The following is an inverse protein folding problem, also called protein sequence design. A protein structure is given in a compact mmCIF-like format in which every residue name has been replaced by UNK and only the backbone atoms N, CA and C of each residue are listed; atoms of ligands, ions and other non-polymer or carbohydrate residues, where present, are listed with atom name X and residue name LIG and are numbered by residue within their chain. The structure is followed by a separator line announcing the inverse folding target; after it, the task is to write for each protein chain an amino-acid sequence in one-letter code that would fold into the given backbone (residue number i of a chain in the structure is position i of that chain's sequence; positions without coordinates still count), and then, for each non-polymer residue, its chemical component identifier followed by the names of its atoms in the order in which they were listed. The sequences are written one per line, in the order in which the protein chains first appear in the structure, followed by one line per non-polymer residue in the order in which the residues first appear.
data_IF_793288033365
#
_entry.id   IF_793288033365
#
_cell.length_a   1.000
_cell.length_b   1.000
_cell.length_c   1.000
_cell.angle_alpha   90.00
_cell.angle_beta   90.00
_cell.angle_gamma   90.00
#
_symmetry.space_group_name_H-M   'P 1'
#
loop_
_entity.id
_entity.type
_entity.pdbx_description
1 polymer ?
#
# COMPACT_ATOMS: atom_id res chain seq x y z
N UNK A 1 -33.70 -13.18 -14.16
CA UNK A 1 -32.99 -13.29 -14.26
C UNK A 1 -32.16 -12.65 -12.46
N UNK A 2 -31.17 -13.57 -12.31
CA UNK A 2 -30.74 -13.02 -10.98
C UNK A 2 -30.41 -11.37 -10.70
N UNK A 3 -30.87 -10.93 -9.83
CA UNK A 3 -30.10 -9.19 -9.56
C UNK A 3 -29.12 -8.92 -9.34
N UNK A 4 -28.55 -7.91 -9.26
CA UNK A 4 -27.41 -7.83 -9.88
C UNK A 4 -26.56 -7.85 -8.16
N UNK A 5 -25.34 -8.62 -8.29
CA UNK A 5 -24.31 -9.13 -6.65
C UNK A 5 -24.37 -8.37 -5.65
N UNK A 6 -24.80 -8.27 -4.72
CA UNK A 6 -24.45 -7.79 -3.86
C UNK A 6 -22.90 -7.63 -2.89
N UNK A 7 -22.15 -6.87 -2.89
CA UNK A 7 -20.54 -7.09 -3.10
C UNK A 7 -20.38 -6.21 -1.32
N UNK A 8 -20.39 -6.96 -0.50
CA UNK A 8 -19.27 -6.13 0.99
C UNK A 8 -17.64 -6.30 0.88
N UNK A 9 -17.42 -5.40 0.81
CA UNK A 9 -15.89 -4.69 0.90
C UNK A 9 -15.77 -4.54 2.11
N UNK A 10 -14.58 -5.14 2.72
CA UNK A 10 -14.35 -4.93 4.54
C UNK A 10 -12.97 -4.18 4.57
N UNK A 11 -12.97 -3.29 4.98
CA UNK A 11 -11.61 -2.60 4.69
C UNK A 11 -11.33 -1.51 3.85
N UNK A 12 -11.47 -0.58 4.33
CA UNK A 12 -11.40 0.71 3.19
C UNK A 12 -9.94 1.88 3.47
N UNK A 13 -8.67 0.76 3.60
CA UNK A 13 -7.82 1.07 2.34
C UNK A 13 -7.57 1.14 1.08
N UNK A 14 -6.98 1.20 0.57
CA UNK A 14 -6.40 1.67 -0.67
C UNK A 14 -6.70 0.55 -1.24
N UNK A 15 -6.55 -0.67 -1.36
CA UNK A 15 -6.74 -1.20 -1.51
C UNK A 15 -8.24 -2.01 -1.51
N UNK A 16 -9.03 -2.23 -0.86
CA UNK A 16 -10.81 -1.75 -0.75
C UNK A 16 -11.00 -1.01 -1.21
N UNK A 17 -10.82 0.65 -1.31
CA UNK A 17 -11.33 1.53 -2.05
C UNK A 17 -11.51 1.32 -3.70
N UNK A 18 -10.20 0.77 -3.93
CA UNK A 18 -9.81 1.05 -5.65
C UNK A 18 -10.82 -0.61 -5.92
N UNK A 19 -10.99 -1.64 -4.95
CA UNK A 19 -11.80 -2.66 -5.36
C UNK A 19 -13.43 -1.99 -5.31
N UNK A 20 -13.87 -1.50 -4.65
CA UNK A 20 -15.35 -0.70 -4.06
C UNK A 20 -15.63 0.16 -5.54
N UNK A 21 -14.58 0.98 -5.40
CA UNK A 21 -14.62 1.92 -6.72
C UNK A 21 -15.29 1.63 -8.30
N UNK A 22 -14.08 0.04 -8.44
CA UNK A 22 -14.08 -0.72 -10.00
C UNK A 22 -15.56 -1.23 -9.71
N UNK A 23 -15.91 -2.04 -8.70
CA UNK A 23 -16.85 -2.84 -9.10
C UNK A 23 -18.70 -1.94 -8.74
N UNK A 24 -18.51 -0.85 -8.11
CA UNK A 24 -19.46 0.42 -8.28
C UNK A 24 -19.73 0.77 -9.72
N UNK A 25 -18.58 1.83 -9.74
CA UNK A 25 -18.17 1.87 -11.61
C UNK A 25 -19.29 1.11 -12.92
N UNK A 26 -18.89 -0.37 -12.59
CA UNK A 26 -18.91 -1.47 -13.39
C UNK A 26 -20.66 -1.66 -13.17
N UNK A 27 -21.42 -1.04 -12.09
CA UNK A 27 -22.68 -1.42 -11.80
C UNK A 27 -23.14 -2.84 -10.56
N UNK A 28 -22.24 -2.97 -9.67
CA UNK A 28 -22.12 -3.88 -8.68
C UNK A 28 -22.89 -3.13 -8.08
N UNK A 29 -23.94 -3.80 -6.84
CA UNK A 29 -24.10 -2.94 -5.29
C UNK A 29 -23.24 -3.21 -4.95
N UNK A 30 -22.70 -2.08 -3.67
CA UNK A 30 -21.58 -2.13 -3.36
C UNK A 30 -21.52 -1.49 -1.94
N UNK A 31 -21.36 -2.28 -1.17
CA UNK A 31 -21.31 -1.71 0.43
C UNK A 31 -19.74 -1.78 0.77
N UNK A 32 -19.39 -0.19 1.14
CA UNK A 32 -17.75 -0.10 1.76
C UNK A 32 -17.78 0.01 3.08
N UNK A 33 -17.15 -1.31 4.14
CA UNK A 33 -17.28 -1.56 5.36
C UNK A 33 -15.98 -0.92 6.08
N UNK A 34 -15.49 -0.33 7.00
CA UNK A 34 -14.36 -0.11 7.75
C UNK A 34 -14.87 0.26 9.07
N UNK A 35 -14.27 -0.47 10.19
CA UNK A 35 -14.11 -0.28 11.46
C UNK A 35 -13.73 1.38 12.01
N UNK A 36 -12.91 2.11 11.29
CA UNK A 36 -12.54 3.36 11.07
C UNK A 36 -13.10 4.33 10.29
N UNK A 37 -12.34 4.92 10.00
CA UNK A 37 -12.35 6.20 8.82
C UNK A 37 -11.65 5.49 7.47
N UNK A 38 -12.41 5.71 6.24
CA UNK A 38 -11.18 5.55 4.88
C UNK A 38 -10.04 5.87 5.38
N UNK A 39 -9.39 4.66 4.76
CA UNK A 39 -7.74 4.83 4.47
C UNK A 39 -7.26 5.66 5.98
N UNK A 40 -7.23 5.68 7.24
CA UNK A 40 -7.22 5.96 8.26
C UNK A 40 -5.79 5.04 9.03
N UNK A 41 -5.60 3.80 8.45
CA UNK A 41 -5.19 2.95 9.34
C UNK A 41 -3.72 2.77 7.98
N UNK A 42 -2.88 1.58 7.65
CA UNK A 42 -2.02 1.82 7.50
C UNK A 42 -1.67 2.35 5.89
N UNK A 43 -2.55 2.69 5.42
CA UNK A 43 -2.89 3.56 4.01
C UNK A 43 -2.32 5.00 4.20
N UNK A 44 -2.67 5.83 5.53
CA UNK A 44 -1.94 7.00 6.14
C UNK A 44 -0.75 6.83 6.59
N UNK A 45 -0.06 5.38 7.58
CA UNK A 45 0.84 5.22 7.90
C UNK A 45 1.76 4.43 7.26
N UNK A 46 2.20 4.88 6.12
CA UNK A 46 2.86 4.10 4.79
C UNK A 46 3.82 5.08 4.28
N UNK A 47 5.05 4.87 3.55
CA UNK A 47 6.18 5.67 3.33
C UNK A 47 5.24 6.07 1.88
N UNK A 48 4.26 5.18 1.52
CA UNK A 48 3.53 4.84 0.47
C UNK A 48 4.06 5.62 -1.21
N UNK A 49 4.97 4.86 -1.27
CA UNK A 49 6.15 4.37 -1.98
C UNK A 49 5.77 3.36 -3.43
N UNK A 50 5.03 4.20 -4.79
CA UNK A 50 4.81 3.65 -6.01
C UNK A 50 6.09 2.90 -6.75
N UNK A 51 6.27 1.70 -6.76
CA UNK A 51 7.85 1.54 -7.21
C UNK A 51 7.53 -0.45 -7.88
N UNK A 52 8.47 -0.64 -8.62
CA UNK A 52 8.60 -1.74 -8.79
C UNK A 52 10.68 -1.96 -8.88
N UNK A 53 11.10 -0.89 -8.04
CA UNK A 53 12.92 -1.23 -8.40
C UNK A 53 12.87 -2.27 -6.95
N UNK A 54 12.42 -2.49 -6.08
CA UNK A 54 12.70 -3.17 -4.90
C UNK A 54 12.25 -4.42 -4.94
N UNK A 55 11.42 -4.91 -6.05
CA UNK A 55 10.92 -6.29 -5.70
C UNK A 55 11.09 -7.03 -6.77
N UNK A 56 12.86 -7.06 -7.15
CA UNK A 56 13.65 -8.31 -7.61
C UNK A 56 13.92 -9.98 -7.18
N UNK A 57 12.87 -10.21 -5.78
CA UNK A 57 13.09 -11.35 -5.29
C UNK A 57 12.23 -12.39 -6.21
N UNK A 58 11.27 -11.72 -7.51
CA UNK A 58 10.05 -12.58 -7.82
C UNK A 58 10.09 -11.93 -9.15
N UNK A 59 10.32 -12.48 -10.38
CA UNK A 59 10.06 -11.71 -11.51
C UNK A 59 8.20 -11.35 -11.63
N UNK A 60 7.37 -12.39 -11.25
CA UNK A 60 5.79 -11.69 -11.10
C UNK A 60 5.65 -11.17 -10.41
N UNK A 61 6.35 -10.97 -9.43
CA UNK A 61 5.64 -10.04 -8.12
C UNK A 61 6.18 -8.23 -9.21
N UNK A 62 7.43 -8.64 -9.36
CA UNK A 62 7.79 -7.14 -10.05
C UNK A 62 6.64 -6.53 -11.37
N UNK A 63 6.69 -7.55 -11.86
CA UNK A 63 5.41 -7.54 -13.40
C UNK A 63 4.52 -7.42 -12.68
N UNK A 64 4.05 -7.71 -11.46
CA UNK A 64 2.46 -7.41 -10.96
C UNK A 64 3.08 -6.02 -10.31
N UNK A 65 4.00 -5.01 -9.83
CA UNK A 65 4.42 -3.90 -9.06
C UNK A 65 4.76 -2.92 -10.50
N UNK A 66 4.95 -3.23 -11.33
CA UNK A 66 4.93 -2.85 -12.65
C UNK A 66 3.42 -2.63 -13.37
N UNK A 67 2.72 -3.18 -13.48
CA UNK A 67 1.18 -3.22 -13.83
C UNK A 67 0.67 -2.04 -12.68
N UNK A 68 0.92 -2.21 -11.39
CA UNK A 68 0.47 -1.36 -10.61
C UNK A 68 0.68 0.04 -10.78
N UNK A 69 2.31 0.41 -10.85
CA UNK A 69 2.71 1.32 -11.58
C UNK A 69 1.92 2.57 -12.67
N UNK A 70 2.13 1.62 -13.74
CA UNK A 70 0.92 1.89 -14.84
C UNK A 70 -0.58 2.12 -14.41
N UNK A 71 -1.32 1.62 -13.36
CA UNK A 71 -2.48 1.56 -13.15
C UNK A 71 -3.10 2.65 -11.97
N UNK A 72 -2.19 3.63 -11.53
CA UNK A 72 -1.97 4.68 -10.80
C UNK A 72 -1.78 5.79 -12.52
N UNK A 73 -0.62 5.57 -13.26
CA UNK A 73 -0.94 6.88 -14.54
C UNK A 73 -2.61 6.72 -14.87
N UNK A 74 -2.77 5.43 -15.06
CA UNK A 74 -4.22 5.47 -15.26
C UNK A 74 -4.89 6.17 -14.89
N UNK A 75 -5.34 5.70 -13.45
CA UNK A 75 -5.91 6.56 -12.57
C UNK A 75 -5.99 8.03 -12.06
N UNK A 76 -4.63 8.16 -12.26
CA UNK A 76 -4.27 9.59 -12.42
C UNK A 76 -5.56 10.51 -13.43
N UNK A 77 -5.19 9.98 -14.70
CA UNK A 77 -5.79 10.03 -15.94
C UNK A 77 -7.49 10.05 -16.15
N UNK A 78 -8.09 8.94 -14.58
CA UNK A 78 -8.95 9.33 -14.73
C UNK A 78 -9.90 9.50 -13.92
N UNK A 79 -9.99 10.02 -12.67
CA UNK A 79 -10.30 10.90 -11.07
C UNK A 79 -9.50 12.25 -11.21
N UNK A 80 -8.09 12.33 -11.95
CA UNK A 80 -7.28 13.72 -11.88
C UNK A 80 -6.65 13.62 -10.88
N UNK A 81 -5.19 13.81 -10.75
CA UNK A 81 -3.99 13.71 -10.14
C UNK A 81 -3.94 14.48 -8.76
N UNK A 82 -4.69 15.34 -8.94
CA UNK A 82 -4.40 16.22 -7.53
C UNK A 82 -4.52 15.93 -6.34
N UNK A 83 -3.48 16.55 -5.58
CA UNK A 83 -3.57 16.35 -4.21
C UNK A 83 -3.32 14.62 -4.13
N UNK A 84 -2.95 13.69 -4.43
CA UNK A 84 -2.84 12.48 -4.48
C UNK A 84 -1.70 11.99 -5.35
N UNK A 85 -1.19 12.14 -6.02
CA UNK A 85 -0.11 11.80 -7.43
C UNK A 85 1.07 12.33 -7.90
N UNK A 86 2.22 11.95 -7.11
CA UNK A 86 2.82 12.56 -6.97
C UNK A 86 4.54 12.01 -8.06
N UNK A 87 4.18 11.97 -9.45
CA UNK A 87 5.42 11.18 -10.13
C UNK A 87 6.94 11.77 -10.59
N UNK A 88 7.08 12.26 -9.27
CA UNK A 88 8.33 13.05 -9.14
C UNK A 88 9.57 12.21 -9.20
N UNK A 89 9.95 10.74 -9.53
CA UNK A 89 11.20 9.36 -9.74
C UNK A 89 11.24 9.34 -8.29
N UNK A 90 12.28 8.62 -7.67
CA UNK A 90 12.73 8.08 -6.56
C UNK A 90 14.74 8.60 -6.63
N UNK A 91 14.98 8.58 -5.71
CA UNK A 91 16.63 8.55 -5.44
C UNK A 91 17.01 7.59 -5.11
N UNK A 92 18.36 6.83 -4.67
CA UNK A 92 18.41 5.98 -3.83
C UNK A 92 20.18 5.89 -4.18
N UNK A 93 20.75 6.02 -2.99
CA UNK A 93 22.54 5.72 -2.59
C UNK A 93 23.00 4.87 -1.31
N UNK A 94 24.31 4.72 -1.37
CA UNK A 94 24.47 4.09 -0.23
C UNK A 94 25.85 4.45 0.59
N UNK A 95 26.15 4.61 1.77
CA UNK A 95 27.41 5.41 2.37
C UNK A 95 28.42 4.22 2.31
N UNK A 96 28.39 2.78 1.86
CA UNK A 96 29.17 1.77 2.02
C UNK A 96 29.39 1.11 0.53
N UNK A 97 30.52 0.90 0.02
CA UNK A 97 30.54 -0.19 -1.26
C UNK A 97 29.92 -1.16 -1.09
N UNK A 98 29.61 -2.20 -0.21
CA UNK A 98 29.06 -3.40 -0.42
C UNK A 98 27.71 -2.85 -0.71
N UNK A 99 26.98 -1.94 0.10
CA UNK A 99 25.62 -1.91 -0.36
C UNK A 99 25.65 -1.26 -1.42
N UNK A 100 26.58 -0.23 -2.23
CA UNK A 100 26.43 0.71 -3.24
C UNK A 100 26.56 -0.46 -4.47
N UNK A 101 27.55 -1.18 -4.50
CA UNK A 101 27.90 -2.33 -5.48
C UNK A 101 26.62 -3.44 -5.47
N UNK A 102 25.82 -3.82 -4.21
CA UNK A 102 24.69 -4.16 -4.40
C UNK A 102 23.73 -3.44 -5.31
N UNK A 103 23.90 -2.17 -5.24
CA UNK A 103 22.68 -1.16 -5.59
C UNK A 103 22.85 -1.05 -6.80
N UNK A 104 23.84 -1.14 -7.69
CA UNK A 104 24.53 -1.27 -8.90
C UNK A 104 24.28 -2.23 -9.89
N UNK A 105 24.34 -3.50 -8.96
CA UNK A 105 23.86 -4.89 -9.31
C UNK A 105 22.54 -4.96 -9.85
N UNK A 106 21.55 -4.66 -8.68
CA UNK A 106 20.41 -4.02 -8.73
C UNK A 106 19.71 -3.33 -9.86
N UNK A 107 20.43 -1.91 -10.24
CA UNK A 107 20.76 -1.57 -11.62
C UNK A 107 20.72 -2.32 -13.15
N UNK A 108 21.12 -2.99 -12.75
CA UNK A 108 21.84 -3.76 -14.11
C UNK A 108 20.36 -4.76 -14.50
N UNK A 109 20.32 -5.72 -13.03
CA UNK A 109 19.10 -6.81 -13.33
C UNK A 109 17.74 -5.59 -13.89
N UNK A 110 17.70 -4.47 -12.95
CA UNK A 110 16.71 -4.14 -13.88
C UNK A 110 16.44 -3.26 -15.16
N UNK A 111 17.12 -3.01 -15.48
CA UNK A 111 17.84 -2.90 -16.52
C UNK A 111 17.56 -3.71 -17.95
N UNK A 112 18.09 -5.30 -17.64
CA UNK A 112 18.05 -6.32 -18.19
C UNK A 112 16.22 -7.00 -18.24
N UNK A 113 15.85 -6.09 -17.66
CA UNK A 113 13.68 -6.43 -17.20
C UNK A 113 13.12 -5.09 -18.48
N UNK A 114 14.06 -4.06 -18.84
CA UNK A 114 13.36 -2.67 -19.59
C UNK A 114 12.82 -1.77 -18.30
N UNK A 115 13.73 -2.29 -17.16
CA UNK A 115 12.73 -0.66 -16.43
C UNK A 115 14.04 0.26 -15.69
N UNK A 116 13.75 1.18 -16.28
CA UNK A 116 14.38 2.54 -16.38
C UNK A 116 15.12 3.12 -14.91
N UNK A 117 16.40 3.12 -14.94
CA UNK A 117 16.91 3.45 -14.08
C UNK A 117 18.28 4.26 -14.61
N UNK A 118 18.47 5.66 -14.53
CA UNK A 118 19.68 6.52 -14.11
C UNK A 118 20.43 6.69 -13.31
N UNK A 119 22.08 6.54 -13.44
CA UNK A 119 22.63 7.16 -12.87
C UNK A 119 23.57 8.29 -12.41
N UNK A 120 23.60 8.73 -11.58
CA UNK A 120 23.72 10.31 -11.61
C UNK A 120 25.22 10.35 -10.39
N UNK A 121 25.85 11.21 -10.14
CA UNK A 121 27.04 11.45 -9.14
C UNK A 121 25.97 12.25 -8.24
N UNK A 122 26.59 12.26 -6.76
CA UNK A 122 26.19 13.19 -5.95
C UNK A 122 26.08 15.14 -6.32
N UNK A 123 26.99 15.21 -6.72
CA UNK A 123 27.46 16.56 -7.19
C UNK A 123 26.20 16.74 -8.34
N UNK A 124 25.88 15.73 -9.36
CA UNK A 124 24.48 16.50 -10.73
C UNK A 124 23.43 16.11 -9.90
N UNK A 125 23.41 15.34 -8.57
CA UNK A 125 21.72 15.00 -7.93
C UNK A 125 21.42 16.45 -7.30
N UNK A 126 22.88 16.91 -6.73
CA UNK A 126 22.48 18.36 -6.07
C UNK A 126 22.21 19.38 -6.91
N UNK A 127 22.94 19.73 -7.98
CA UNK A 127 22.90 20.68 -8.97
C UNK A 127 22.07 21.01 -9.78
N UNK A 128 20.77 19.41 -10.26
CA UNK A 128 19.75 19.19 -11.04
C UNK A 128 18.23 19.16 -10.12
N UNK A 129 18.35 18.19 -9.45
CA UNK A 129 17.65 17.88 -8.48
C UNK A 129 17.16 18.21 -7.17
N UNK A 130 17.95 18.53 -6.25
CA UNK A 130 18.14 18.41 -4.89
C UNK A 130 19.08 18.93 -4.28
N UNK A 131 19.00 20.15 -3.81
CA UNK A 131 19.99 20.80 -3.98
C UNK A 131 20.17 20.95 -1.98
N UNK A 132 19.24 20.29 -1.57
CA UNK A 132 19.05 20.31 0.20
C UNK A 132 19.72 19.10 0.64
N UNK A 133 20.90 18.36 -0.81
CA UNK A 133 21.03 16.83 0.08
C UNK A 133 22.47 17.00 0.80
N UNK A 134 22.86 16.54 1.52
CA UNK A 134 23.85 16.29 1.61
C UNK A 134 25.29 15.20 1.28
N UNK A 135 24.59 14.31 0.07
CA UNK A 135 25.25 13.24 -0.66
C UNK A 135 26.92 13.81 -1.31
N UNK A 136 28.09 12.75 -1.22
CA UNK A 136 29.06 13.41 -1.54
C UNK A 136 28.93 13.64 -3.02
N UNK A 137 30.37 14.32 -3.55
CA UNK A 137 30.62 14.59 -5.26
C UNK A 137 29.84 13.46 -6.22
N UNK A 138 31.02 12.19 -5.90
CA UNK A 138 31.28 11.20 -6.51
C UNK A 138 30.70 10.14 -6.24
N UNK A 139 29.61 9.73 -5.05
CA UNK A 139 29.01 8.73 -4.91
C UNK A 139 27.49 8.77 -5.92
N UNK A 140 28.02 7.41 -7.04
CA UNK A 140 26.86 7.15 -7.46
C UNK A 140 25.53 6.96 -6.63
N UNK A 141 24.26 8.11 -7.18
CA UNK A 141 23.23 8.39 -7.15
C UNK A 141 22.22 7.35 -8.16
N UNK A 142 21.80 6.30 -7.87
CA UNK A 142 20.31 5.68 -8.69
C UNK A 142 19.19 6.78 -8.39
N UNK A 143 18.58 7.24 -9.82
CA UNK A 143 17.46 7.52 -9.95
C UNK A 143 16.36 6.78 -10.94
N UNK A 144 15.55 6.46 -10.48
CA UNK A 144 14.21 5.84 -10.88
C UNK A 144 12.78 6.83 -11.26
N UNK A 145 13.25 7.11 -12.47
CA UNK A 145 12.23 8.56 -13.15
C UNK A 145 10.87 7.92 -13.09
N UNK A 146 10.71 6.47 -13.02
CA UNK A 146 8.93 6.27 -13.51
C UNK A 146 8.49 6.13 -12.21
N UNK A 147 9.04 6.06 -10.77
CA UNK A 147 8.72 5.31 -9.76
C UNK A 147 7.80 6.93 -8.70
N UNK A 148 6.91 6.56 -8.06
CA UNK A 148 6.06 8.08 -7.63
C UNK A 148 6.36 7.78 -6.22
N UNK A 149 5.19 8.51 -5.76
CA UNK A 149 4.75 8.46 -4.11
C UNK A 149 3.47 9.16 -4.41
N UNK A 150 2.58 8.73 -3.23
CA UNK A 150 0.96 8.68 -3.34
C UNK A 150 0.69 9.45 -1.55
N UNK A 151 -0.31 10.56 -1.66
CA UNK A 151 -0.79 10.85 -0.24
C UNK A 151 -2.00 9.69 -0.49
N UNK A 152 -1.70 8.47 0.29
CA UNK A 152 -2.84 7.63 0.39
C UNK A 152 -3.98 7.80 0.71
N UNK A 153 -4.12 8.63 1.91
CA UNK A 153 -5.55 8.69 2.65
C UNK A 153 -6.14 9.92 1.60
N UNK A 154 -5.88 10.82 0.66
CA UNK A 154 -6.04 11.80 -0.08
C UNK A 154 -6.62 10.63 -1.23
N UNK A 155 -6.03 9.89 -2.31
CA UNK A 155 -5.89 9.09 -3.09
C UNK A 155 -7.42 7.78 -2.48
N UNK A 156 -7.39 7.51 -1.34
CA UNK A 156 -8.75 6.63 -0.42
C UNK A 156 -9.81 7.24 -0.74
N UNK A 157 -9.69 8.99 -0.15
CA UNK A 157 -10.82 9.83 0.09
C UNK A 157 -11.88 9.66 -1.46
N UNK A 158 -10.84 9.74 -2.59
CA UNK A 158 -11.35 10.24 -4.03
C UNK A 158 -11.82 9.02 -4.41
N UNK A 159 -11.32 7.88 -4.27
CA UNK A 159 -12.03 6.67 -5.05
C UNK A 159 -13.58 6.43 -3.85
N UNK A 160 -13.18 6.54 -3.41
CA UNK A 160 -14.46 6.39 -1.93
C UNK A 160 -15.48 7.50 -2.16
N UNK A 161 -15.30 8.38 -2.94
CA UNK A 161 -15.95 9.67 -3.54
C UNK A 161 -16.82 9.25 -4.70
N UNK A 162 -15.52 8.80 -5.44
CA UNK A 162 -16.37 8.07 -6.52
C UNK A 162 -17.15 7.13 -6.49
N UNK A 163 -16.88 6.38 -6.07
CA UNK A 163 -17.04 4.78 -5.82
C UNK A 163 -19.15 5.76 -4.88
N UNK A 164 -19.43 6.27 -4.11
CA UNK A 164 -20.67 7.04 -3.88
C UNK A 164 -21.22 7.76 -4.88
N UNK A 165 -20.30 8.32 -5.63
CA UNK A 165 -21.37 9.07 -6.80
C UNK A 165 -21.88 7.76 -7.72
N UNK A 166 -21.19 6.23 -7.42
CA UNK A 166 -21.65 5.40 -8.60
C UNK A 166 -22.72 4.94 -7.58
N UNK A 167 -23.34 5.23 -6.92
CA UNK A 167 -23.97 4.88 -5.69
C UNK A 167 -23.59 3.35 -4.72
N UNK A 168 -22.53 3.47 -4.32
CA UNK A 168 -21.80 2.24 -3.21
C UNK A 168 -22.46 3.04 -1.67
N UNK A 169 -22.56 1.87 -1.15
CA UNK A 169 -23.19 2.20 0.39
C UNK A 169 -21.86 2.40 0.83
N UNK A 170 -21.88 3.41 2.15
CA UNK A 170 -20.77 3.55 3.24
C UNK A 170 -21.00 3.30 4.57
N UNK A 171 -20.24 2.39 5.11
CA UNK A 171 -20.60 1.98 6.29
C UNK A 171 -19.10 2.05 7.41
N UNK A 172 -18.84 3.19 7.40
CA UNK A 172 -17.72 3.34 8.37
C UNK A 172 -18.14 3.51 10.35
N UNK A 173 -17.06 3.90 10.80
CA UNK A 173 -16.89 3.47 12.09
C UNK A 173 -17.59 2.30 12.90
N UNK A 174 -18.29 1.13 12.00
CA UNK A 174 -18.54 0.14 12.28
C UNK A 174 -17.49 -1.17 11.68
N UNK A 175 -17.53 -2.02 13.12
CA UNK A 175 -16.50 -3.48 12.09
C UNK A 175 -17.99 -4.20 11.97
N UNK A 176 -16.73 -5.23 11.24
CA UNK A 176 -17.75 -6.50 11.23
C UNK A 176 -17.69 -7.64 12.17
N UNK A 177 -18.81 -8.17 12.75
CA UNK A 177 -18.44 -9.07 14.01
C UNK A 177 -18.60 -10.68 13.74
N UNK A 178 -19.65 -10.81 12.30
CA UNK A 178 -19.74 -12.11 11.96
C UNK A 178 -20.12 -12.23 10.50
N UNK A 179 -19.59 -12.99 9.66
CA UNK A 179 -19.76 -13.04 8.34
C UNK A 179 -20.66 -14.60 8.06
N UNK A 180 -21.78 -14.59 7.78
CA UNK A 180 -22.96 -15.50 7.55
C UNK A 180 -22.94 -16.18 6.23
N UNK A 181 -22.85 -17.97 6.32
CA UNK A 181 -22.85 -18.42 4.98
C UNK A 181 -24.28 -19.41 5.09
N UNK A 182 -24.74 -19.64 3.90
CA UNK A 182 -25.54 -20.79 3.77
C UNK A 182 -25.44 -22.54 4.30
N UNK A 183 -26.13 -23.21 3.95
CA UNK A 183 -25.92 -24.64 4.01
C UNK A 183 -25.36 -25.43 3.39
N UNK A 184 -24.87 -24.36 1.90
CA UNK A 184 -24.26 -25.22 0.98
C UNK A 184 -22.49 -24.35 1.45
N UNK A 185 -22.22 -23.78 2.34
CA UNK A 185 -21.38 -22.84 2.79
C UNK A 185 -21.11 -21.58 1.72
N UNK A 186 -21.99 -21.15 1.35
CA UNK A 186 -21.97 -19.47 0.11
C UNK A 186 -22.30 -18.72 1.01
N UNK A 187 -21.57 -17.27 0.78
CA UNK A 187 -21.58 -16.36 1.11
C UNK A 187 -23.14 -15.60 1.22
N UNK A 188 -23.69 -15.22 2.49
CA UNK A 188 -25.09 -14.75 2.88
C UNK A 188 -25.11 -13.14 3.61
N UNK A 189 -24.69 -12.84 4.44
CA UNK A 189 -24.43 -11.83 5.10
C UNK A 189 -23.25 -11.45 5.85
N UNK A 190 -23.29 -10.38 6.08
CA UNK A 190 -22.09 -9.60 7.34
C UNK A 190 -22.90 -9.10 8.59
N UNK A 191 -22.17 -9.37 9.80
CA UNK A 191 -23.53 -8.61 10.76
C UNK A 191 -22.13 -7.11 11.44
N UNK A 192 -22.62 -6.62 11.43
CA UNK A 192 -21.86 -5.43 11.99
C UNK A 192 -22.14 -5.19 13.72
N UNK A 193 -20.94 -4.66 14.47
CA UNK A 193 -21.24 -3.99 15.30
C UNK A 193 -21.77 -3.37 16.25
N UNK A 194 -22.53 -2.49 15.20
CA UNK A 194 -24.16 -1.61 15.67
C UNK A 194 -25.33 -2.94 16.11
N UNK A 195 -25.02 -4.22 15.39
CA UNK A 195 -26.13 -4.90 15.46
C UNK A 195 -26.95 -5.18 14.35
N UNK A 196 -26.61 -4.67 12.87
CA UNK A 196 -26.97 -4.15 11.99
C UNK A 196 -26.55 -5.65 11.53
N UNK A 197 -27.19 -6.55 10.45
CA UNK A 197 -27.33 -6.80 8.95
C UNK A 197 -27.70 -6.73 8.05
N UNK A 198 -25.93 -6.72 7.17
CA UNK A 198 -26.59 -7.17 5.71
C UNK A 198 -26.40 -8.23 4.56
N UNK A 199 -27.74 -7.98 4.23
CA UNK A 199 -27.64 -9.77 3.13
C UNK A 199 -26.66 -9.33 1.63
N UNK A 200 -25.75 -10.13 1.97
CA UNK A 200 -24.88 -10.02 0.13
C UNK A 200 -24.52 -10.97 -0.08
N UNK A 201 -23.78 -11.23 -1.48
CA UNK A 201 -23.72 -12.06 -2.22
C UNK A 201 -22.21 -12.91 -2.38
N UNK A 202 -21.74 -11.05 -1.96
CA UNK A 202 -19.94 -11.56 -2.25
C UNK A 202 -19.63 -10.68 -0.83
N UNK A 203 -18.76 -11.10 -0.25
CA UNK A 203 -17.40 -10.53 0.88
C UNK A 203 -15.96 -10.54 0.36
N UNK A 204 -15.30 -9.51 -0.14
CA UNK A 204 -14.05 -8.90 -0.06
C UNK A 204 -13.12 -8.43 0.99
N UNK A 205 -12.39 -9.76 1.50
CA UNK A 205 -11.79 -9.40 2.57
C UNK A 205 -10.17 -8.07 1.97
N UNK A 206 -10.74 -7.00 2.73
CA UNK A 206 -9.46 -5.78 2.28
C UNK A 206 -8.59 -5.52 3.49
N UNK A 207 -9.59 -6.31 4.64
CA UNK A 207 -8.76 -5.51 6.39
C UNK A 207 -7.13 -4.90 6.46
N UNK A 208 -6.47 -5.40 5.63
CA UNK A 208 -5.31 -5.24 5.68
C UNK A 208 -4.41 -6.46 6.98
N UNK A 209 -3.64 -5.43 8.11
CA UNK A 209 -3.35 -6.22 9.20
C UNK A 209 -4.51 -7.58 9.83
N UNK A 210 -5.54 -6.77 9.52
CA UNK A 210 -6.72 -7.38 10.18
C UNK A 210 -7.46 -8.73 9.42
N UNK A 211 -7.01 -8.94 7.96
CA UNK A 211 -7.58 -9.83 7.28
C UNK A 211 -7.02 -11.39 7.98
N UNK A 212 -6.76 -11.36 8.56
CA UNK A 212 -6.71 -12.90 9.34
C UNK A 212 -7.91 -13.18 10.08
N UNK A 213 -8.21 -12.08 10.88
CA UNK A 213 -9.26 -11.88 12.01
C UNK A 213 -10.57 -11.75 11.15
N UNK A 214 -10.92 -11.04 10.44
CA UNK A 214 -11.91 -10.92 9.12
C UNK A 214 -11.78 -12.52 8.26
N UNK A 215 -11.25 -13.35 8.11
CA UNK A 215 -11.04 -14.48 7.54
C UNK A 215 -11.46 -15.57 8.95
N UNK A 216 -11.18 -15.65 9.98
CA UNK A 216 -11.75 -16.44 11.58
C UNK A 216 -13.17 -15.91 11.29
N UNK A 217 -14.11 -14.68 11.20
CA UNK A 217 -15.09 -14.54 11.03
C UNK A 217 -16.17 -15.16 10.14
N UNK A 218 -15.64 -16.00 9.20
CA UNK A 218 -16.27 -16.84 8.09
C UNK A 218 -16.53 -17.95 8.45
N UNK A 219 -18.21 -19.24 8.29
CA UNK A 219 -17.86 -20.28 9.15
C UNK A 219 -17.81 -20.94 7.95
N UNK A 220 -17.08 -22.19 8.49
CA UNK A 220 -16.77 -22.99 7.71
C UNK A 220 -14.68 -22.60 6.63
N UNK A 221 -14.30 -21.46 7.50
CA UNK A 221 -12.72 -21.43 6.98
C UNK A 221 -11.99 -21.63 7.97
N UNK A 222 -10.92 -22.69 7.92
CA UNK A 222 -10.57 -22.96 8.83
C UNK A 222 -9.40 -21.62 9.49
N UNK A 223 -9.37 -22.03 10.97
CA UNK A 223 -8.83 -21.58 11.87
C UNK A 223 -7.55 -20.50 11.47
N UNK A 224 -7.27 -19.64 11.45
CA UNK A 224 -5.94 -19.02 10.74
C UNK A 224 -5.44 -19.30 9.47
N UNK A 225 -6.13 -19.55 8.71
CA UNK A 225 -5.97 -19.91 6.84
C UNK A 225 -5.36 -18.41 6.45
N UNK A 226 -5.58 -17.29 6.07
CA UNK A 226 -4.94 -16.42 5.92
C UNK A 226 -3.74 -15.96 7.42
N UNK A 227 -2.90 -16.41 7.04
CA UNK A 227 -1.56 -16.35 8.13
C UNK A 227 -0.87 -14.78 8.11
N UNK A 228 -1.11 -14.28 8.47
CA UNK A 228 0.09 -12.62 8.62
C UNK A 228 0.96 -12.86 9.56
N UNK A 229 2.64 -12.65 9.22
CA UNK A 229 3.69 -12.23 9.79
C UNK A 229 3.05 -10.67 10.29
N UNK A 230 3.52 -10.72 11.84
CA UNK A 230 3.61 -9.91 12.40
C UNK A 230 4.89 -8.22 11.82
N UNK A 231 5.11 -7.36 11.25
CA UNK A 231 5.97 -6.84 10.93
C UNK A 231 5.79 -5.05 11.02
N UNK A 232 5.91 -4.89 12.34
CA UNK A 232 5.25 -3.48 12.77
C UNK A 232 6.52 -2.64 11.85
N UNK A 233 6.20 -1.56 11.49
CA UNK A 233 7.10 -0.45 11.17
C UNK A 233 6.71 1.18 11.63
N UNK A 234 7.50 1.86 11.79
CA UNK A 234 7.44 2.98 12.70
C UNK A 234 7.76 4.71 11.47
N UNK A 235 6.79 5.07 11.43
CA UNK A 235 6.69 6.38 10.46
C UNK A 235 6.80 7.64 11.09
N UNK A 236 7.44 8.82 10.89
CA UNK A 236 7.22 10.23 11.38
C UNK A 236 7.05 10.80 10.35
N UNK A 237 5.97 11.91 10.83
CA UNK A 237 5.71 12.74 10.16
C UNK A 237 6.44 14.28 11.05
N UNK A 238 7.24 15.02 10.10
CA UNK A 238 7.93 15.66 10.45
C UNK A 238 7.35 17.33 9.87
N UNK A 239 6.78 18.68 10.36
CA UNK A 239 6.63 19.71 9.92
C UNK A 239 7.49 20.36 10.04
N UNK A 240 7.96 21.27 8.88
CA UNK A 240 8.85 21.99 8.72
C UNK A 240 7.94 23.44 7.90
N UNK A 241 8.86 24.67 7.96
CA UNK A 241 8.10 26.00 7.10
C UNK A 241 8.20 25.75 5.42
N UNK A 242 9.08 24.90 4.75
CA UNK A 242 8.83 24.63 3.97
C UNK A 242 9.93 23.32 3.32
N UNK A 243 9.00 22.44 2.70
CA UNK A 243 9.81 21.31 2.79
C UNK A 243 10.97 21.47 1.63
N UNK A 244 12.11 21.17 2.11
CA UNK A 244 13.72 21.28 0.89
C UNK A 244 13.73 20.09 0.46
N UNK A 245 13.14 19.17 0.16
CA UNK A 245 13.09 17.99 -0.78
C UNK A 245 11.76 17.93 -1.48
N UNK A 246 12.15 17.63 -2.96
CA UNK A 246 11.09 17.38 -4.11
C UNK A 246 10.73 15.97 -4.61
N UNK A 247 11.81 14.83 -4.12
CA UNK A 247 11.42 13.97 -4.45
C UNK A 247 11.36 12.37 -3.44
N UNK A 248 10.96 11.51 -3.05
CA UNK A 248 11.23 10.75 -2.48
C UNK A 248 12.27 9.73 -2.83
N UNK A 249 13.00 9.56 -1.66
CA UNK A 249 14.29 8.99 -1.34
C UNK A 249 14.82 8.08 -0.40
N UNK A 250 15.82 7.15 -0.93
CA UNK A 250 16.67 6.04 0.22
C UNK A 250 17.63 6.66 0.42
N UNK A 251 17.84 7.57 1.26
CA UNK A 251 19.04 7.63 1.35
C UNK A 251 19.90 6.61 2.62
N UNK A 252 21.26 6.73 3.14
CA UNK A 252 21.73 5.72 3.87
C UNK A 252 20.94 5.72 5.27
N UNK A 253 20.40 4.75 5.79
CA UNK A 253 19.38 4.58 7.03
C UNK A 253 18.19 5.60 7.51
N UNK A 254 17.68 6.06 6.08
CA UNK A 254 17.15 6.73 6.07
C UNK A 254 15.81 6.93 4.93
N UNK A 255 14.90 6.57 5.07
CA UNK A 255 13.85 7.02 3.56
C UNK A 255 12.94 7.99 4.03
N UNK A 256 13.05 9.11 3.07
CA UNK A 256 12.67 10.82 3.01
C UNK A 256 11.95 10.82 1.87
N UNK A 257 10.04 11.35 2.09
CA UNK A 257 9.83 11.98 1.03
C UNK A 257 8.78 13.17 1.76
N UNK A 258 8.50 14.02 0.68
CA UNK A 258 7.59 15.06 1.09
C UNK A 258 6.16 14.67 1.29
N UNK A 259 5.45 15.32 1.31
CA UNK A 259 3.99 15.16 2.14
C UNK A 259 3.33 16.01 2.25
N UNK A 260 3.02 16.81 1.22
CA UNK A 260 2.78 18.43 0.82
C UNK A 260 3.75 19.43 0.69
N UNK A 261 3.73 20.66 0.75
CA UNK A 261 4.38 21.75 1.02
C UNK A 261 4.68 22.31 2.61
N UNK A 262 4.29 21.40 3.47
CA UNK A 262 4.95 21.91 4.83
C UNK A 262 5.39 20.54 5.42
N UNK A 263 5.28 19.49 4.72
CA UNK A 263 5.70 18.23 5.88
C UNK A 263 6.61 17.49 4.89
N UNK A 264 7.74 16.61 5.89
CA UNK A 264 8.00 15.16 5.10
C UNK A 264 7.49 13.87 6.07
N UNK A 265 7.40 12.91 5.45
CA UNK A 265 7.36 11.75 6.21
C UNK A 265 8.67 11.06 6.40
N UNK A 266 9.30 10.32 7.34
CA UNK A 266 10.07 9.62 7.82
C UNK A 266 10.22 7.90 7.99
N UNK A 267 10.73 7.39 7.10
CA UNK A 267 10.85 5.65 7.86
C UNK A 267 12.30 5.63 7.84
N UNK A 268 12.19 4.45 8.38
CA UNK A 268 13.67 3.47 8.61
C UNK A 268 13.60 1.95 8.98
N UNK A 269 14.10 1.17 7.98
CA UNK A 269 13.87 -0.45 8.50
C UNK A 269 14.66 -0.76 9.63
N UNK A 270 16.18 0.08 9.71
CA UNK A 270 16.84 -0.32 10.93
C UNK A 270 16.22 0.04 12.42
N UNK A 271 15.57 1.38 12.23
CA UNK A 271 15.05 2.14 13.37
C UNK A 271 13.67 1.39 13.52
N UNK A 272 12.83 0.36 12.18
CA UNK A 272 11.63 -0.60 12.89
C UNK A 272 12.50 -2.02 13.81
N UNK A 273 13.62 -2.53 13.90
CA UNK A 273 14.63 -3.26 14.17
C UNK A 273 14.01 -2.72 15.62
N UNK A 274 13.87 -1.90 16.16
CA UNK A 274 14.15 -1.31 17.07
C UNK A 274 12.96 -1.08 18.19
N UNK A 275 11.68 -1.21 17.34
CA UNK A 275 10.28 -1.02 17.99
C UNK A 275 10.25 -2.15 18.79
N UNK A 276 10.37 -3.34 19.12
CA UNK A 276 10.39 -4.19 20.68
C UNK A 276 11.31 -4.20 21.19
N UNK A 277 12.29 -3.39 21.28
CA UNK A 277 13.92 -2.85 22.50
C UNK A 277 13.02 -1.93 23.55
N UNK A 278 11.68 -1.78 23.72
CA UNK A 278 11.39 -1.18 25.04
C UNK A 278 11.49 0.48 24.36
N UNK A 279 11.83 0.91 23.06
CA UNK A 279 11.39 2.69 23.18
C UNK A 279 10.57 2.76 22.69
N UNK A 280 9.63 4.42 23.23
CA UNK A 280 8.18 4.29 23.04
C UNK A 280 8.60 5.20 21.30
N UNK A 281 7.50 5.34 20.70
CA UNK A 281 7.42 5.90 19.67
C UNK A 281 8.02 7.44 19.33
N UNK A 282 8.21 8.12 20.20
CA UNK A 282 8.83 9.43 20.69
C UNK A 282 10.40 9.32 20.03
N UNK A 283 11.03 8.14 20.84
CA UNK A 283 12.10 7.71 20.83
C UNK A 283 12.55 7.58 19.24
N UNK A 284 12.06 6.61 18.95
CA UNK A 284 12.15 6.53 17.43
C UNK A 284 11.69 7.46 16.76
N UNK A 285 11.06 7.93 16.85
CA UNK A 285 10.60 9.68 16.03
C UNK A 285 12.27 10.55 16.16
N UNK A 286 12.59 10.50 17.42
CA UNK A 286 14.00 11.15 17.21
C UNK A 286 15.33 10.96 16.68
N UNK A 287 15.08 9.19 16.52
CA UNK A 287 16.00 8.57 15.57
C UNK A 287 15.94 8.68 14.01
N UNK A 288 14.95 8.69 13.44
CA UNK A 288 14.23 8.91 12.32
C UNK A 288 14.54 10.78 12.00
N UNK A 289 14.54 11.49 12.94
CA UNK A 289 14.62 12.92 12.53
C UNK A 289 16.44 13.16 12.48
N UNK A 290 17.00 12.55 13.78
CA UNK A 290 18.73 12.78 13.84
C UNK A 290 18.82 11.99 12.11
N UNK A 291 18.94 11.28 11.46
CA UNK A 291 18.99 10.22 10.64
C UNK A 291 18.77 11.20 9.45
N UNK A 292 17.26 12.00 9.10
CA UNK A 292 16.88 12.77 8.59
C UNK A 292 17.72 13.86 8.35
N UNK A 293 17.69 14.44 9.18
CA UNK A 293 18.77 15.69 9.02
C UNK A 293 20.08 16.14 8.68
N UNK A 294 20.69 14.47 8.81
CA UNK A 294 22.44 14.45 8.34
C UNK A 294 22.26 14.14 6.75
N UNK A 295 21.13 13.96 6.25
CA UNK A 295 20.99 13.77 4.45
C UNK A 295 20.11 15.14 4.51
N UNK A 296 19.66 15.76 5.03
CA UNK A 296 18.92 17.12 4.79
C UNK A 296 19.04 18.15 6.23
N UNK A 297 19.99 18.60 6.13
CA UNK A 297 20.35 19.61 7.16
C UNK A 297 19.10 20.81 7.40
N UNK A 298 18.17 20.95 6.55
CA UNK A 298 17.20 22.04 6.83
C UNK A 298 15.91 21.53 7.72
N UNK A 299 16.08 20.52 7.48
CA UNK A 299 15.44 19.46 8.56
C UNK A 299 15.47 19.58 10.28
N UNK A 300 16.71 19.67 10.22
CA UNK A 300 17.44 20.49 11.81
C UNK A 300 16.22 21.25 12.64
N UNK A 301 15.96 22.11 12.14
CA UNK A 301 15.11 22.93 12.95
C UNK A 301 13.38 22.58 12.88
N UNK A 302 13.29 21.41 11.80
CA UNK A 302 11.44 21.19 11.86
C UNK A 302 11.31 20.11 13.07
N UNK A 303 9.40 20.40 13.35
CA UNK A 303 8.81 19.93 14.29
C UNK A 303 8.51 18.40 13.87
N UNK A 304 8.94 17.39 14.98
CA UNK A 304 8.01 16.11 14.96
C UNK A 304 6.36 16.51 15.61
N UNK A 305 5.85 16.33 14.26
CA UNK A 305 4.27 16.88 14.27
C UNK A 305 3.53 15.49 15.12
N UNK A 306 3.94 13.89 14.11
CA UNK A 306 3.54 12.86 14.77
C UNK A 306 3.94 11.75 14.01
N UNK A 307 3.74 10.34 14.87
CA UNK A 307 4.21 9.18 15.38
C UNK A 307 3.96 7.90 15.16
N UNK A 308 3.31 7.21 14.53
CA UNK A 308 2.49 5.59 14.53
C UNK A 308 3.84 5.02 13.91
N UNK A 309 3.23 3.59 15.01
CA UNK A 309 3.68 2.54 14.63
C UNK A 309 2.82 1.53 14.03
N UNK A 310 2.68 0.98 13.19
CA UNK A 310 1.65 -0.12 12.71
C UNK A 310 2.38 -1.17 12.03
N UNK A 311 1.37 -2.45 11.94
CA UNK A 311 1.53 -3.47 11.41
C UNK A 311 1.71 -3.47 9.44
N UNK A 312 2.73 -4.00 9.08
CA UNK A 312 2.06 -4.44 7.62
C UNK A 312 1.38 -5.70 7.06
N UNK A 313 0.26 -5.23 6.31
CA UNK A 313 -0.52 -6.19 5.59
C UNK A 313 0.57 -7.51 4.92
N UNK A 314 1.12 -8.25 5.37
CA UNK A 314 2.12 -9.32 5.03
C UNK A 314 1.34 -10.69 5.53
N UNK A 315 0.87 -11.26 4.38
CA UNK A 315 0.82 -12.96 4.83
C UNK A 315 1.84 -13.43 4.90
N UNK A 316 2.18 -14.66 5.59
CA UNK A 316 3.19 -15.17 6.18
C UNK A 316 4.25 -15.69 5.04
N UNK A 317 3.78 -16.07 3.94
CA UNK A 317 5.11 -16.45 2.75
C UNK A 317 5.52 -14.50 2.16
N UNK A 318 5.04 -13.86 2.20
CA UNK A 318 5.80 -12.37 1.93
C UNK A 318 4.86 -12.20 0.44
N UNK A 319 3.87 -12.64 -0.22
CA UNK A 319 3.33 -12.66 -1.47
C UNK A 319 2.20 -12.15 -0.89
N UNK A 320 1.49 -11.15 -1.91
CA UNK A 320 -0.14 -11.23 -2.04
C UNK A 320 -1.23 -12.06 -1.89
N UNK A 321 -1.89 -11.81 -1.38
CA UNK A 321 -3.34 -12.65 -1.30
C UNK A 321 -4.68 -12.08 -2.21
N UNK A 322 -4.98 -12.93 -3.35
CA UNK A 322 -5.41 -11.81 -4.60
C UNK A 322 -6.56 -12.87 -4.66
N UNK A 323 -8.15 -13.35 -4.82
CA UNK A 323 -8.95 -14.02 -5.35
C UNK A 323 -10.05 -14.42 -4.77
N UNK A 324 -10.58 -14.99 -5.48
CA UNK A 324 -11.67 -16.16 -4.74
C UNK A 324 -10.73 -17.02 -3.86
N UNK A 325 -11.50 -17.24 -2.98
CA UNK A 325 -10.83 -18.80 -1.81
C UNK A 325 -12.31 -20.07 -2.35
N UNK A 326 -11.66 -20.95 -2.71
CA UNK A 326 -12.79 -22.06 -3.05
C UNK A 326 -13.36 -22.72 -2.23
N UNK A 327 -13.23 -23.00 -1.13
CA UNK A 327 -13.66 -23.84 0.26
C UNK A 327 -14.91 -22.60 0.35
N UNK A 328 -14.84 -21.43 -0.14
CA UNK A 328 -16.24 -20.68 0.44
C UNK A 328 -17.03 -19.39 -0.50
N UNK A 329 -17.79 -20.07 -1.79
CA UNK A 329 -18.06 -19.25 -2.73
C UNK A 329 -18.69 -17.95 -2.14
N UNK A 330 -18.08 -17.12 -3.00
CA UNK A 330 -18.18 -15.44 -2.58
C UNK A 330 -17.58 -14.81 -1.64
N UNK A 331 -16.49 -15.55 -1.15
CA UNK A 331 -15.78 -15.11 -0.79
C UNK A 331 -14.16 -14.76 -1.46
N UNK A 332 -13.60 -13.45 -1.03
CA UNK A 332 -12.67 -13.42 -2.13
C UNK A 332 -11.85 -12.56 -0.81
N UNK A 333 -10.27 -13.08 -0.85
CA UNK A 333 -9.16 -11.97 -0.24
C UNK A 333 -8.48 -10.89 -1.29
N UNK A 334 -8.01 -9.70 -0.81
CA UNK A 334 -7.45 -8.83 -1.25
C UNK A 334 -6.69 -8.42 -0.20
N UNK A 335 -5.35 -8.73 -0.17
CA UNK A 335 -4.40 -8.63 1.16
C UNK A 335 -3.34 -8.31 0.47
N UNK A 336 -2.27 -7.50 0.56
CA UNK A 336 -0.95 -7.18 0.15
C UNK A 336 0.17 -6.26 0.82
N UNK A 337 1.41 -6.10 1.04
CA UNK A 337 2.22 -5.57 1.90
C UNK A 337 2.34 -4.76 0.78
N UNK A 338 2.67 -4.39 -0.67
CA UNK A 338 2.63 -3.26 -1.32
C UNK A 338 1.05 -3.08 -1.92
N UNK A 339 0.42 -2.42 -0.85
CA UNK A 339 -0.60 -2.44 -0.83
C UNK A 339 -0.88 -0.97 -2.04
N UNK A 340 -0.17 0.15 -1.63
CA UNK A 340 0.14 1.26 -2.01
C UNK A 340 0.03 0.76 -3.75
N UNK A 341 1.33 0.82 -4.02
CA UNK A 341 1.47 0.34 -5.77
C UNK A 341 0.50 -0.40 -5.89
N UNK A 342 -0.32 -1.16 -5.07
CA UNK A 342 -1.18 -3.06 -6.25
C UNK A 342 -2.28 -2.45 -5.68
N UNK A 343 -2.59 -1.32 -5.29
CA UNK A 343 -3.92 -1.15 -5.06
C UNK A 343 -4.90 -0.65 -5.94
N UNK A 344 -4.28 0.32 -7.09
CA UNK A 344 -5.33 0.28 -8.49
C UNK A 344 -5.30 -0.79 -9.09
N UNK A 345 -4.22 -1.85 -9.41
CA UNK A 345 -4.19 -3.12 -10.20
C UNK A 345 -5.19 -4.39 -9.80
N UNK A 346 -4.95 -4.12 -8.80
CA UNK A 346 -5.63 -5.30 -7.30
C UNK A 346 -7.17 -5.31 -8.05
N UNK A 347 -7.29 -3.82 -7.49
CA UNK A 347 -8.67 -3.12 -7.42
C UNK A 347 -9.46 -3.52 -9.07
N UNK A 348 -9.06 -3.01 -10.35
CA UNK A 348 -9.10 -3.51 -11.26
C UNK A 348 -9.44 -4.74 -11.38
N UNK A 349 -8.33 -5.57 -11.64
CA UNK A 349 -8.30 -7.12 -11.67
C UNK A 349 -9.08 -7.95 -10.99
N UNK A 350 -9.10 -7.54 -9.29
CA UNK A 350 -10.65 -8.34 -8.83
C UNK A 350 -11.73 -7.89 -8.96
N UNK A 351 -11.92 -6.74 -9.20
CA UNK A 351 -13.43 -6.60 -9.69
C UNK A 351 -13.99 -6.90 -11.44
N UNK A 352 -12.90 -7.05 -12.05
CA UNK A 352 -12.67 -8.37 -13.32
C UNK A 352 -13.50 -9.36 -12.86
N UNK A 353 -12.55 -10.07 -12.10
CA UNK A 353 -12.99 -11.07 -11.57
C UNK A 353 -14.48 -11.48 -11.30
N UNK A 354 -14.90 -10.89 -10.19
CA UNK A 354 -15.72 -10.83 -9.45
C UNK A 354 -17.11 -10.56 -11.03
N UNK A 355 -17.24 -9.96 -11.42
CA UNK A 355 -17.89 -9.61 -11.95
C UNK A 355 -18.43 -10.73 -13.14
N UNK A 356 -17.12 -10.70 -14.07
CA UNK A 356 -16.98 -11.94 -14.99
C UNK A 356 -16.60 -12.84 -15.03
N UNK A 357 -16.12 -13.71 -13.74
CA UNK A 357 -15.20 -14.93 -13.41
C UNK A 357 -14.14 -15.10 -13.98
N UNK A 358 -13.56 -13.89 -14.90
CA UNK A 358 -12.21 -14.44 -15.71
C UNK A 358 -11.01 -13.56 -14.73
N UNK A 359 -10.26 -15.03 -14.23
CA UNK A 359 -8.95 -14.42 -13.77
C UNK A 359 -7.92 -14.18 -14.89
N UNK A 360 -7.12 -12.97 -14.22
CA UNK A 360 -5.88 -12.71 -14.87
C UNK A 360 -4.51 -13.21 -14.58
N UNK A 361 -3.77 -13.81 -15.54
CA UNK A 361 -2.43 -14.22 -15.30
C UNK A 361 -1.48 -13.65 -14.42
N UNK A 362 -1.78 -12.14 -13.83
CA UNK A 362 -0.80 -11.17 -13.16
C UNK A 362 -0.83 -11.95 -12.16
N UNK A 363 -2.09 -12.46 -11.43
CA UNK A 363 -2.56 -13.02 -9.93
C UNK A 363 -2.35 -14.15 -10.04
N UNK A 364 -1.78 -15.16 -10.98
CA UNK A 364 -1.15 -16.77 -10.96
C UNK A 364 -0.58 -17.20 -9.71
N UNK A 365 0.66 -16.22 -9.44
CA UNK A 365 1.44 -16.92 -8.08
C UNK A 365 0.91 -15.91 -6.61
N UNK A 366 -0.57 -15.51 -6.78
CA UNK A 366 -0.56 -14.53 -5.89
C UNK A 366 -1.90 -15.07 -5.37
N UNK A 367 -2.70 -16.20 -5.82
CA UNK A 367 -3.98 -16.56 -5.23
C UNK A 367 -4.32 -17.06 -4.18
N UNK A 368 -5.02 -17.19 -3.30
CA UNK A 368 -5.41 -18.02 -1.87
C UNK A 368 -5.38 -18.77 -1.96
N UNK A 369 -5.84 -19.93 -2.78
CA UNK A 369 -5.85 -21.22 -3.32
C UNK A 369 -4.39 -21.81 -2.64
N UNK A 370 -2.82 -21.49 -2.71
CA UNK A 370 -1.84 -21.50 -1.91
C UNK A 370 -1.78 -21.90 0.07
N UNK A 371 -2.40 -21.00 0.48
CA UNK A 371 -3.11 -21.26 1.94
C UNK A 371 -3.78 -22.24 1.78
N UNK A 372 -3.98 -23.05 3.06
CA UNK A 372 -4.99 -24.34 3.62
C UNK A 372 -6.27 -23.96 3.36
N UNK A 373 -7.02 -24.97 3.22
CA UNK A 373 -8.72 -24.48 2.64
C UNK A 373 -9.34 -24.57 4.20
#
# INVERSE_FOLDING_TARGET
MKGPERVAVIGVGVIGASVGWNLSRHGAEVVLIDSGQPGEGVTSWSFSWVNASNKTARKSYFDLNVAGMAAHCELAGTIGPDSWWYPSGYLRWADDPAAEAKFLRTAELLAGWDYRVEVYTGAEVRSRFEPALTVPDDVPVLFYPDEAWVHGRHLVGRLVGQASASSAELRFGNAVCDIGTDAGGSIRSVVLSDGSRLDVDIVVNAAGPSACHVAGLVAGLVAGRLPMRREPGVVARIDCAQVPVHRAMHAPHIEIRPAGDTSVVLHSREIDALIDTGKDPGQLARLLHESARHVVPELGDSRIAETRIVDRPIPSDGWPSVGAVPSVPGYYEAVSHSGITLGPVIGRLLASEILSGKRDELLTDFRPERFPS
#
